data_IF_551912556524
#
_entry.id   IF_551912556524
#
_cell.length_a   1.000
_cell.length_b   1.000
_cell.length_c   1.000
_cell.angle_alpha   90.00
_cell.angle_beta   90.00
_cell.angle_gamma   90.00
#
_symmetry.space_group_name_H-M   'P 1'
#
loop_
_entity.id
_entity.type
_entity.pdbx_description
1 polymer ?
#
# COMPACT_ATOMS: atom_id res chain seq x y z
N UNK A 1 3.33 2.81 -6.83
CA UNK A 1 3.22 2.24 -8.61
C UNK A 1 3.91 0.77 -8.63
N UNK A 2 3.85 -0.21 -8.02
CA UNK A 2 4.01 -1.64 -8.18
C UNK A 2 3.83 -1.91 -9.61
N UNK A 3 4.35 -3.09 -10.16
CA UNK A 3 3.66 -3.31 -11.88
C UNK A 3 2.20 -3.99 -11.55
N UNK A 4 2.25 -5.31 -10.37
CA UNK A 4 0.98 -6.04 -10.08
C UNK A 4 -0.52 -4.72 -10.04
N UNK A 5 0.04 -3.48 -9.05
CA UNK A 5 -1.13 -3.05 -8.69
C UNK A 5 -1.51 -2.12 -9.91
N UNK A 6 -1.01 -1.86 -11.39
CA UNK A 6 -0.45 -1.34 -12.91
C UNK A 6 -0.93 -2.57 -13.56
N UNK A 7 -1.42 -3.54 -13.18
CA UNK A 7 -1.98 -4.48 -14.04
C UNK A 7 -3.29 -3.82 -14.60
N UNK A 8 -4.08 -4.32 -15.68
CA UNK A 8 -5.28 -4.03 -15.66
C UNK A 8 -6.33 -4.67 -15.38
N UNK A 9 -6.03 -6.03 -15.38
CA UNK A 9 -7.13 -7.25 -14.66
C UNK A 9 -7.46 -6.87 -12.82
N UNK A 10 -5.94 -5.87 -12.47
CA UNK A 10 -6.04 -5.76 -11.42
C UNK A 10 -7.03 -4.46 -10.90
N UNK A 11 -6.88 -3.44 -11.80
CA UNK A 11 -7.26 -2.07 -11.64
C UNK A 11 -8.79 -2.31 -12.26
N UNK A 12 -9.32 -2.89 -13.04
CA UNK A 12 -10.61 -3.48 -13.29
C UNK A 12 -11.50 -4.32 -11.95
N UNK A 13 -10.66 -4.93 -11.55
CA UNK A 13 -11.43 -5.71 -10.27
C UNK A 13 -11.41 -4.57 -8.87
N UNK A 14 -10.12 -4.09 -9.16
CA UNK A 14 -10.50 -3.08 -7.49
C UNK A 14 -11.51 -1.99 -7.84
N UNK A 15 -11.56 -1.51 -9.29
CA UNK A 15 -13.08 -0.66 -9.34
C UNK A 15 -13.98 -1.09 -9.24
N UNK A 16 -14.23 -2.65 -9.57
CA UNK A 16 -15.56 -3.30 -9.51
C UNK A 16 -15.87 -3.58 -8.05
N UNK A 17 -14.84 -4.02 -7.12
CA UNK A 17 -15.24 -4.44 -6.01
C UNK A 17 -14.83 -3.22 -4.84
N UNK A 18 -14.22 -2.46 -4.92
CA UNK A 18 -13.82 -1.24 -3.97
C UNK A 18 -14.55 -0.34 -3.76
N UNK A 19 -15.65 0.46 -2.67
CA UNK A 19 -15.86 1.45 -2.65
C UNK A 19 -14.53 2.80 -2.66
N UNK A 20 -14.88 3.46 -3.39
CA UNK A 20 -13.94 5.02 -3.83
C UNK A 20 -12.34 4.46 -4.28
N UNK A 21 -12.49 3.15 -5.02
CA UNK A 21 -11.14 3.13 -5.61
C UNK A 21 -10.44 4.13 -6.28
N UNK A 22 -9.18 4.38 -6.01
CA UNK A 22 -8.35 5.47 -6.38
C UNK A 22 -7.72 5.01 -7.40
N UNK A 23 -8.08 5.04 -8.96
CA UNK A 23 -7.01 4.65 -9.80
C UNK A 23 -5.77 4.89 -10.37
N UNK A 24 -4.92 4.05 -10.81
CA UNK A 24 -3.59 4.80 -11.52
C UNK A 24 -2.99 5.98 -11.59
N UNK A 25 -3.66 6.62 -12.35
CA UNK A 25 -4.01 8.30 -12.68
C UNK A 25 -3.69 9.24 -11.93
N UNK A 26 -4.61 8.58 -10.91
CA UNK A 26 -5.41 9.65 -10.07
C UNK A 26 -4.55 9.17 -8.83
N UNK A 27 -3.77 8.74 -8.63
CA UNK A 27 -2.71 7.95 -7.43
C UNK A 27 -1.63 8.90 -7.76
N UNK A 28 -0.91 9.95 -7.12
CA UNK A 28 0.20 10.53 -7.26
C UNK A 28 1.39 9.47 -6.83
N UNK A 29 2.33 9.58 -7.87
CA UNK A 29 3.11 8.96 -8.27
C UNK A 29 4.40 8.91 -6.83
N UNK A 30 5.29 8.15 -5.97
CA UNK A 30 6.15 8.50 -5.07
C UNK A 30 5.63 9.43 -4.31
N UNK A 31 4.44 9.14 -3.24
CA UNK A 31 3.65 9.50 -2.71
C UNK A 31 3.75 8.80 -1.33
N UNK A 32 4.79 8.60 -0.59
CA UNK A 32 4.21 7.53 0.19
C UNK A 32 3.82 8.67 1.72
N UNK A 33 3.94 9.75 1.60
CA UNK A 33 3.22 10.78 2.86
C UNK A 33 1.89 10.38 2.38
N UNK A 34 1.19 10.31 1.50
CA UNK A 34 -0.11 9.66 1.20
C UNK A 34 -0.68 8.12 1.44
N UNK A 35 0.13 7.52 1.54
CA UNK A 35 -0.09 5.80 2.12
C UNK A 35 -0.24 5.80 3.85
N UNK A 36 -1.47 5.76 4.29
CA UNK A 36 -1.56 5.23 5.25
C UNK A 36 -0.50 4.49 5.98
N UNK A 37 -0.18 2.77 5.22
CA UNK A 37 0.53 1.73 5.25
C UNK A 37 2.37 2.58 5.71
N UNK A 38 2.65 3.53 4.78
CA UNK A 38 3.91 3.97 4.64
C UNK A 38 4.19 5.29 5.78
N UNK A 39 3.16 6.10 6.07
CA UNK A 39 3.41 7.08 6.80
C UNK A 39 3.13 6.80 8.49
N UNK A 40 2.37 5.73 8.45
CA UNK A 40 2.18 5.62 9.83
C UNK A 40 2.33 4.05 10.56
N UNK A 41 1.53 3.30 9.65
CA UNK A 41 1.07 1.63 10.19
C UNK A 41 2.34 0.66 10.38
N UNK A 42 3.00 1.26 9.25
CA UNK A 42 4.49 0.38 9.24
C UNK A 42 5.49 0.80 10.45
N UNK A 43 5.49 2.28 10.73
CA UNK A 43 6.45 2.51 11.82
C UNK A 43 5.80 2.54 13.23
N UNK A 44 4.41 2.26 13.64
CA UNK A 44 4.14 1.66 14.61
C UNK A 44 4.77 -0.20 14.99
N UNK A 45 4.06 -0.47 13.76
CA UNK A 45 4.35 -2.08 13.61
C UNK A 45 6.19 -2.14 14.21
N UNK A 46 7.16 -1.54 13.03
CA UNK A 46 8.39 -2.04 13.82
C UNK A 46 8.68 -1.37 15.17
N UNK A 47 7.80 -0.28 16.29
CA UNK A 47 8.06 -0.22 17.43
C UNK A 47 7.84 -1.26 18.55
N UNK A 48 6.90 -1.88 18.13
CA UNK A 48 5.97 -2.90 19.08
C UNK A 48 7.03 -4.25 18.48
N UNK A 49 7.45 -4.75 17.47
CA UNK A 49 7.81 -5.56 17.38
C UNK A 49 9.27 -5.82 17.73
N UNK A 50 9.58 -7.42 18.43
CA UNK A 50 9.93 -7.90 19.21
C UNK A 50 11.16 -8.79 18.09
N UNK A 51 12.15 -7.33 18.00
CA UNK A 51 13.18 -7.75 17.18
C UNK A 51 14.03 -9.01 17.76
N UNK A 52 14.15 -9.44 18.43
CA UNK A 52 15.28 -10.73 19.01
C UNK A 52 14.30 -12.04 18.19
N UNK A 53 13.13 -12.36 18.13
CA UNK A 53 12.80 -13.27 17.56
C UNK A 53 12.89 -13.59 15.86
N UNK A 54 13.17 -12.12 15.44
CA UNK A 54 13.44 -11.98 13.98
C UNK A 54 14.68 -12.22 13.13
N UNK A 55 15.68 -11.63 14.35
CA UNK A 55 17.06 -12.38 13.93
C UNK A 55 17.61 -13.64 14.08
N UNK A 56 16.70 -14.41 13.77
CA UNK A 56 16.99 -16.14 14.10
C UNK A 56 17.55 -16.52 12.79
#
# INVERSE_FOLDING_TARGET
NAPAHKDDLTQEWCKNNMPNFIDRPHWPANSPDLNPLDYSIWDEFVQQMNWDKIKS
#
